data_IF_112633759972
#
_entry.id   IF_112633759972
#
_cell.length_a   1.000
_cell.length_b   1.000
_cell.length_c   1.000
_cell.angle_alpha   90.00
_cell.angle_beta   90.00
_cell.angle_gamma   90.00
#
_symmetry.space_group_name_H-M   'P 1'
#
loop_
_entity.id
_entity.type
_entity.pdbx_description
1 polymer ?
#
# COMPACT_ATOMS: atom_id res chain seq x y z
N UNK A 1 -68.17 -48.65 -15.60
CA UNK A 1 -67.82 -47.03 -14.53
C UNK A 1 -66.06 -47.70 -14.60
N UNK A 2 -65.49 -46.49 -15.37
CA UNK A 2 -63.82 -46.62 -15.73
C UNK A 2 -63.40 -45.73 -14.32
N UNK A 3 -62.19 -46.22 -14.25
CA UNK A 3 -61.65 -45.37 -12.78
C UNK A 3 -61.10 -44.38 -12.88
N UNK A 4 -61.15 -43.44 -11.92
CA UNK A 4 -60.87 -42.15 -11.68
C UNK A 4 -59.28 -41.85 -11.35
N UNK A 5 -58.05 -41.85 -12.37
CA UNK A 5 -56.79 -41.79 -12.24
C UNK A 5 -56.45 -40.53 -11.55
N UNK A 6 -55.49 -40.34 -10.57
CA UNK A 6 -55.42 -39.49 -9.80
C UNK A 6 -53.98 -38.40 -10.53
N UNK A 7 -54.62 -37.53 -10.44
CA UNK A 7 -53.59 -36.67 -11.34
C UNK A 7 -52.07 -36.23 -11.41
N UNK A 8 -51.94 -36.48 -9.88
CA UNK A 8 -50.69 -36.51 -9.55
C UNK A 8 -50.04 -37.14 -9.72
N UNK A 9 -50.48 -38.57 -10.01
CA UNK A 9 -49.26 -40.02 -10.78
C UNK A 9 -49.18 -39.94 -11.65
N UNK A 10 -50.09 -39.28 -12.67
CA UNK A 10 -49.29 -38.51 -14.04
C UNK A 10 -48.16 -37.43 -14.49
N UNK A 11 -48.29 -36.70 -13.41
CA UNK A 11 -47.16 -35.82 -13.55
C UNK A 11 -45.83 -36.44 -12.47
N UNK A 12 -46.02 -37.49 -11.87
CA UNK A 12 -45.22 -37.89 -11.07
C UNK A 12 -44.15 -38.91 -12.18
N UNK A 13 -44.96 -39.81 -13.11
CA UNK A 13 -44.59 -40.36 -14.11
C UNK A 13 -43.93 -39.41 -15.25
N UNK A 14 -44.49 -38.35 -15.49
CA UNK A 14 -43.88 -37.28 -15.90
C UNK A 14 -42.35 -36.66 -15.75
N UNK A 15 -42.63 -36.32 -14.77
CA UNK A 15 -41.42 -35.84 -14.41
C UNK A 15 -40.01 -37.24 -14.26
N UNK A 16 -40.09 -37.99 -14.03
CA UNK A 16 -39.56 -39.43 -13.83
C UNK A 16 -38.89 -39.53 -15.09
N UNK A 17 -39.85 -39.41 -16.35
CA UNK A 17 -39.41 -39.54 -17.90
C UNK A 17 -38.66 -38.61 -18.23
N UNK A 18 -38.95 -37.24 -17.74
CA UNK A 18 -37.80 -35.85 -17.87
C UNK A 18 -36.73 -35.69 -17.35
N UNK A 19 -36.40 -36.42 -16.06
CA UNK A 19 -35.16 -36.82 -15.50
C UNK A 19 -34.89 -38.19 -16.22
N UNK A 20 -35.14 -39.07 -16.20
CA UNK A 20 -34.40 -39.94 -17.47
C UNK A 20 -33.78 -39.69 -18.46
N UNK A 21 -34.70 -38.65 -19.16
CA UNK A 21 -34.08 -38.13 -21.14
C UNK A 21 -32.98 -37.33 -20.76
N UNK A 22 -32.65 -36.09 -19.69
CA UNK A 22 -31.83 -35.54 -19.05
C UNK A 22 -30.45 -36.63 -18.52
N UNK A 23 -31.10 -37.89 -17.99
CA UNK A 23 -29.78 -38.74 -18.03
C UNK A 23 -29.06 -38.76 -19.19
N UNK A 24 -30.16 -39.38 -19.73
CA UNK A 24 -29.54 -40.43 -20.76
C UNK A 24 -29.13 -39.36 -22.00
N UNK A 25 -29.03 -37.95 -21.98
CA UNK A 25 -28.60 -36.94 -22.75
C UNK A 25 -27.31 -36.38 -21.94
N UNK A 26 -27.19 -36.51 -20.89
CA UNK A 26 -25.79 -36.35 -20.61
C UNK A 26 -24.86 -37.49 -20.63
N UNK A 27 -25.27 -38.89 -20.75
CA UNK A 27 -24.44 -40.03 -20.53
C UNK A 27 -24.03 -40.03 -22.63
N UNK A 28 -25.21 -39.80 -23.55
CA UNK A 28 -24.66 -39.23 -25.12
C UNK A 28 -23.40 -38.48 -24.91
N UNK A 29 -23.37 -37.38 -24.61
CA UNK A 29 -22.41 -36.57 -24.37
C UNK A 29 -20.98 -37.05 -23.67
N UNK A 30 -21.32 -37.29 -22.92
CA UNK A 30 -19.73 -38.38 -22.71
C UNK A 30 -19.45 -39.55 -23.17
N UNK A 31 -20.19 -40.16 -23.88
CA UNK A 31 -19.77 -41.23 -25.12
C UNK A 31 -19.85 -40.45 -26.56
N UNK A 32 -19.70 -39.14 -26.82
CA UNK A 32 -19.81 -38.89 -27.84
C UNK A 32 -18.41 -38.99 -28.49
N UNK A 33 -17.77 -39.68 -29.63
CA UNK A 33 -16.83 -39.92 -29.99
C UNK A 33 -16.55 -38.61 -30.44
N UNK A 34 -14.88 -38.23 -30.09
CA UNK A 34 -14.02 -37.05 -30.52
C UNK A 34 -13.82 -37.19 -31.79
N UNK A 35 -13.96 -36.67 -32.55
CA UNK A 35 -13.71 -36.79 -33.91
C UNK A 35 -12.05 -36.80 -34.47
N UNK A 36 -10.93 -37.72 -34.49
CA UNK A 36 -9.86 -37.62 -34.76
C UNK A 36 -9.27 -36.76 -35.77
N UNK A 37 -9.90 -35.69 -36.42
CA UNK A 37 -9.11 -34.58 -37.40
C UNK A 37 -7.06 -35.15 -37.71
N UNK A 38 -7.19 -36.02 -38.35
CA UNK A 38 -5.43 -36.26 -39.07
C UNK A 38 -4.37 -36.44 -37.81
N UNK A 39 -3.93 -37.75 -38.59
CA UNK A 39 -2.64 -38.31 -37.90
C UNK A 39 -1.60 -37.58 -38.38
N UNK A 40 -0.87 -36.64 -37.14
CA UNK A 40 0.38 -36.49 -37.08
C UNK A 40 0.86 -37.13 -36.14
N UNK A 41 1.80 -37.82 -35.88
CA UNK A 41 2.12 -38.41 -34.68
C UNK A 41 3.18 -37.24 -33.97
N UNK A 42 3.02 -36.89 -32.72
CA UNK A 42 3.97 -36.35 -32.08
C UNK A 42 3.93 -36.57 -30.28
N UNK A 43 4.76 -37.43 -30.20
CA UNK A 43 4.83 -38.42 -29.06
C UNK A 43 5.77 -37.14 -28.47
N UNK A 44 4.89 -36.27 -27.15
CA UNK A 44 4.98 -35.81 -25.93
C UNK A 44 5.83 -36.79 -25.32
N UNK A 45 7.15 -37.04 -24.91
CA UNK A 45 8.14 -37.43 -24.38
C UNK A 45 8.56 -36.45 -23.36
N UNK A 46 7.82 -36.56 -22.14
CA UNK A 46 8.67 -35.90 -21.06
C UNK A 46 10.46 -37.11 -20.67
N UNK A 47 10.96 -35.81 -21.01
CA UNK A 47 12.46 -36.80 -21.12
C UNK A 47 13.17 -37.12 -22.41
N UNK A 48 12.80 -35.98 -23.45
CA UNK A 48 14.05 -36.34 -24.78
C UNK A 48 15.44 -35.32 -24.85
N UNK A 49 16.29 -35.95 -24.70
CA UNK A 49 17.80 -35.22 -24.91
C UNK A 49 17.88 -35.26 -26.65
N UNK A 50 17.31 -34.10 -27.45
CA UNK A 50 17.72 -34.03 -28.70
C UNK A 50 18.53 -32.33 -28.47
N UNK A 51 19.39 -32.97 -29.71
CA UNK A 51 20.28 -31.96 -30.39
C UNK A 51 20.10 -30.57 -30.18
N UNK A 52 21.35 -29.43 -30.36
CA UNK A 52 21.32 -28.50 -30.38
C UNK A 52 20.89 -28.44 -32.04
N UNK A 53 19.87 -27.12 -32.78
CA UNK A 53 19.64 -26.84 -33.63
C UNK A 53 19.95 -25.09 -33.06
N UNK A 54 21.01 -24.42 -33.90
CA UNK A 54 21.22 -23.20 -33.76
C UNK A 54 20.22 -22.47 -34.20
N UNK A 55 19.29 -21.73 -33.39
CA UNK A 55 18.79 -20.47 -33.51
C UNK A 55 19.33 -19.40 -32.93
N UNK A 56 19.36 -18.69 -33.82
CA UNK A 56 19.42 -17.22 -33.29
C UNK A 56 18.93 -17.16 -32.24
N UNK A 57 19.88 -16.64 -31.16
CA UNK A 57 19.68 -16.49 -29.58
C UNK A 57 19.33 -14.96 -29.50
N UNK A 58 17.65 -14.62 -29.78
CA UNK A 58 17.15 -13.66 -29.19
C UNK A 58 17.10 -13.71 -27.06
N UNK A 59 17.48 -12.32 -27.00
CA UNK A 59 18.45 -12.70 -25.75
C UNK A 59 17.20 -12.91 -24.79
N UNK A 60 17.83 -14.09 -23.99
CA UNK A 60 17.14 -14.78 -22.93
C UNK A 60 16.53 -13.43 -22.18
N UNK A 61 14.96 -13.21 -22.04
CA UNK A 61 14.55 -12.67 -21.19
C UNK A 61 14.79 -12.83 -19.83
N UNK A 62 15.77 -12.53 -19.08
CA UNK A 62 16.47 -13.27 -17.70
C UNK A 62 14.83 -12.61 -16.92
N UNK A 63 14.75 -13.93 -16.04
CA UNK A 63 13.37 -14.12 -15.36
C UNK A 63 13.43 -13.25 -14.35
N UNK A 64 13.19 -12.26 -13.64
CA UNK A 64 13.06 -11.45 -12.84
C UNK A 64 12.97 -11.88 -11.15
N UNK A 65 13.92 -11.91 -10.51
CA UNK A 65 13.66 -12.84 -9.48
C UNK A 65 12.83 -11.87 -8.55
N UNK A 66 12.53 -12.82 -7.51
CA UNK A 66 11.37 -12.28 -6.37
C UNK A 66 12.07 -10.95 -5.98
N UNK A 67 10.98 -9.60 -5.88
CA UNK A 67 11.40 -8.32 -5.10
C UNK A 67 11.44 -8.65 -3.50
N UNK A 68 12.03 -8.86 -2.68
CA UNK A 68 11.78 -8.61 -1.38
C UNK A 68 11.82 -7.73 -0.94
N UNK A 69 11.73 -6.30 -1.84
CA UNK A 69 12.00 -5.00 -1.31
C UNK A 69 10.65 -4.86 -0.92
N UNK A 70 10.13 -3.42 0.26
CA UNK A 70 9.26 -2.92 0.66
C UNK A 70 8.47 -1.99 -0.93
N UNK A 71 7.54 -2.47 -1.01
CA UNK A 71 6.67 -1.86 -2.56
C UNK A 71 6.34 -0.45 -2.18
N UNK A 72 6.83 0.19 -1.35
CA UNK A 72 6.08 1.53 -0.38
C UNK A 72 4.11 1.66 -0.47
N UNK A 73 3.95 0.84 -0.80
CA UNK A 73 2.03 0.46 -1.49
C UNK A 73 1.16 0.72 -0.28
N UNK A 74 1.76 -0.15 0.90
CA UNK A 74 1.49 0.22 2.66
C UNK A 74 1.46 1.33 3.43
N UNK A 75 2.51 2.32 2.53
CA UNK A 75 2.44 3.65 3.26
C UNK A 75 2.01 4.71 2.50
N UNK A 76 1.68 4.76 1.61
CA UNK A 76 0.72 5.36 0.26
C UNK A 76 -0.92 5.17 0.82
N UNK A 77 -1.73 3.95 1.05
CA UNK A 77 -2.56 3.52 1.77
C UNK A 77 -3.06 4.02 3.41
N UNK A 78 -1.69 4.30 3.82
CA UNK A 78 -1.52 4.55 5.57
C UNK A 78 -1.55 6.19 5.15
N UNK A 79 -0.88 6.91 5.16
CA UNK A 79 0.04 7.76 5.55
C UNK A 79 -0.10 8.91 3.87
N UNK A 80 -1.32 9.14 3.02
CA UNK A 80 -1.15 10.45 2.39
C UNK A 80 -2.39 10.94 2.91
N UNK A 81 -1.79 12.14 2.77
CA UNK A 81 -2.37 13.65 2.73
C UNK A 81 -2.52 14.56 1.57
N UNK A 82 -3.70 14.86 1.21
CA UNK A 82 -3.49 16.01 0.17
C UNK A 82 -2.95 15.08 -1.30
N UNK A 83 -3.20 13.91 -1.33
CA UNK A 83 -2.60 13.17 -2.52
C UNK A 83 -0.75 12.81 -2.62
N UNK A 84 -0.27 13.17 -1.39
CA UNK A 84 1.40 12.76 -1.04
C UNK A 84 1.28 11.92 -0.19
N UNK A 85 2.58 11.26 0.34
CA UNK A 85 2.58 10.47 0.70
C UNK A 85 3.40 10.91 1.94
N UNK A 86 2.97 11.37 3.24
CA UNK A 86 3.93 11.72 4.26
C UNK A 86 4.88 10.39 4.91
N UNK A 87 6.32 11.18 4.75
CA UNK A 87 7.07 10.43 5.37
C UNK A 87 7.11 10.08 7.15
N UNK A 88 6.74 10.83 7.68
CA UNK A 88 6.91 10.87 8.87
C UNK A 88 5.21 11.05 9.75
N UNK A 89 5.45 9.97 11.04
CA UNK A 89 4.41 9.31 11.34
C UNK A 89 4.82 9.69 13.20
N UNK A 90 3.41 10.53 13.36
CA UNK A 90 3.74 11.13 14.99
C UNK A 90 3.75 10.09 16.00
N UNK A 91 4.76 9.76 17.13
CA UNK A 91 5.10 9.16 17.98
C UNK A 91 4.06 8.72 18.73
N UNK A 92 3.64 8.42 19.84
CA UNK A 92 2.73 8.33 20.86
C UNK A 92 2.62 8.93 22.18
N UNK A 93 3.77 9.43 21.99
CA UNK A 93 3.88 10.34 23.33
C UNK A 93 3.96 12.09 22.70
N UNK A 94 3.32 12.22 21.45
CA UNK A 94 3.31 13.46 20.76
C UNK A 94 1.89 14.02 21.84
N UNK A 95 2.64 15.30 22.35
CA UNK A 95 1.43 16.20 22.96
C UNK A 95 1.79 17.48 22.49
N UNK A 96 0.18 18.54 21.96
CA UNK A 96 0.23 19.76 22.41
C UNK A 96 0.86 20.59 23.21
N UNK A 97 2.17 21.29 22.70
CA UNK A 97 2.30 22.39 24.13
C UNK A 97 1.70 23.13 25.24
N UNK A 98 1.58 23.36 26.18
CA UNK A 98 0.28 24.52 26.94
C UNK A 98 1.28 25.39 26.93
N UNK A 99 2.50 25.61 26.41
CA UNK A 99 3.02 27.32 26.43
C UNK A 99 3.15 27.82 24.73
N UNK A 100 2.41 29.30 25.02
CA UNK A 100 2.59 29.74 23.47
C UNK A 100 3.70 30.14 22.93
N UNK A 101 4.61 28.95 22.11
CA UNK A 101 5.66 28.94 21.52
C UNK A 101 5.40 29.46 20.07
N UNK A 102 6.47 30.39 19.59
CA UNK A 102 6.33 31.52 18.52
C UNK A 102 8.12 31.56 17.88
N UNK A 103 7.92 31.05 16.48
CA UNK A 103 9.01 31.20 15.90
C UNK A 103 9.16 32.90 15.62
N UNK A 104 10.30 33.24 15.37
CA UNK A 104 10.75 34.67 14.57
C UNK A 104 11.52 34.19 13.31
N UNK A 105 11.04 33.84 12.30
CA UNK A 105 11.91 33.26 11.37
C UNK A 105 12.42 34.74 10.10
N UNK A 106 13.83 34.99 9.74
CA UNK A 106 14.77 35.78 9.53
C UNK A 106 14.99 35.31 8.06
N UNK A 107 15.27 36.30 7.17
CA UNK A 107 15.78 35.71 5.73
C UNK A 107 16.94 37.19 5.71
N UNK A 108 17.94 36.53 6.08
CA UNK A 108 18.99 37.81 6.37
C UNK A 108 19.08 37.85 7.11
N UNK A 109 18.93 39.51 6.92
CA UNK A 109 18.50 40.86 8.39
C UNK A 109 16.98 41.22 8.44
N UNK A 110 16.29 40.33 7.23
CA UNK A 110 14.87 40.57 7.06
C UNK A 110 14.08 40.00 7.72
N UNK A 111 13.05 40.72 8.50
CA UNK A 111 12.47 39.76 9.54
C UNK A 111 10.75 39.30 8.76
N UNK A 112 10.91 38.24 8.71
CA UNK A 112 9.67 37.42 8.28
C UNK A 112 8.15 37.06 9.37
N UNK A 113 7.24 36.82 8.53
CA UNK A 113 6.38 36.46 9.57
C UNK A 113 6.21 35.58 10.78
N UNK A 114 5.65 36.11 11.77
CA UNK A 114 5.95 35.56 13.33
C UNK A 114 4.80 34.11 12.87
N UNK A 115 5.74 32.66 13.11
CA UNK A 115 4.69 31.50 13.15
C UNK A 115 4.82 31.22 14.66
N UNK A 116 3.34 30.97 14.80
CA UNK A 116 2.76 30.33 15.94
C UNK A 116 2.84 28.71 16.27
N UNK A 117 3.33 28.21 16.79
CA UNK A 117 3.88 26.94 16.66
C UNK A 117 3.75 26.14 17.99
N UNK A 118 1.91 26.24 18.42
CA UNK A 118 2.07 26.03 19.65
C UNK A 118 0.16 25.16 19.54
N UNK A 119 -0.49 25.45 18.43
CA UNK A 119 -2.20 25.03 18.30
C UNK A 119 -1.87 23.18 17.58
N UNK A 120 -0.45 22.95 17.01
CA UNK A 120 -0.69 20.91 16.95
C UNK A 120 0.78 20.66 17.82
N UNK A 121 0.70 19.13 17.62
CA UNK A 121 1.50 18.60 18.50
C UNK A 121 2.94 18.40 17.53
N UNK A 122 2.51 17.97 16.29
CA UNK A 122 3.71 18.14 15.05
C UNK A 122 3.66 19.39 14.07
N UNK A 123 4.77 19.53 13.32
CA UNK A 123 4.52 20.80 11.72
C UNK A 123 5.67 20.02 10.80
N UNK A 124 5.62 19.68 9.63
CA UNK A 124 5.92 19.60 8.75
C UNK A 124 6.51 20.80 8.38
N UNK A 125 7.84 21.10 8.26
CA UNK A 125 8.80 22.01 7.30
C UNK A 125 9.45 21.08 6.11
N UNK A 126 9.11 22.20 4.96
CA UNK A 126 9.37 21.68 3.80
C UNK A 126 8.94 22.67 2.56
N UNK A 127 9.33 22.38 1.29
CA UNK A 127 8.99 23.08 -0.27
C UNK A 127 7.46 22.80 -0.46
N UNK A 128 7.10 21.38 -0.29
CA UNK A 128 5.16 21.12 -0.63
C UNK A 128 4.31 21.77 -0.32
N UNK A 129 3.64 22.88 -0.21
CA UNK A 129 3.02 23.32 0.44
C UNK A 129 1.53 22.74 0.70
N UNK A 130 0.92 21.73 -0.11
CA UNK A 130 0.03 21.02 0.11
C UNK A 130 -0.09 20.36 1.17
N UNK A 131 1.47 19.45 1.35
CA UNK A 131 1.64 19.19 3.17
C UNK A 131 2.41 19.95 3.88
N UNK A 132 3.37 21.15 3.82
CA UNK A 132 3.70 21.55 5.08
C UNK A 132 3.41 22.35 5.85
N UNK A 133 3.07 22.39 7.29
CA UNK A 133 2.15 23.31 7.70
C UNK A 133 3.45 24.81 7.89
N UNK A 134 4.57 24.31 8.07
CA UNK A 134 5.99 25.67 7.91
C UNK A 134 6.38 25.90 6.64
N UNK A 135 5.91 26.28 5.21
CA UNK A 135 5.95 26.34 3.99
C UNK A 135 7.94 27.11 3.75
N UNK A 136 8.47 26.40 3.14
CA UNK A 136 10.13 27.25 3.07
C UNK A 136 10.41 26.84 1.41
N UNK A 137 10.15 28.50 1.13
CA UNK A 137 10.15 28.64 -0.33
C UNK A 137 11.34 28.55 -0.93
N UNK A 138 12.30 27.45 -0.77
CA UNK A 138 13.71 27.99 -1.05
C UNK A 138 13.96 26.47 -1.40
N UNK A 139 15.15 26.35 -2.73
CA UNK A 139 15.13 25.48 -3.63
C UNK A 139 15.71 24.43 -3.04
N UNK A 140 17.04 24.67 -1.52
CA UNK A 140 17.95 23.53 -1.31
C UNK A 140 17.17 23.11 -0.01
N UNK A 141 15.53 23.37 -0.21
CA UNK A 141 14.94 22.36 0.86
C UNK A 141 14.25 21.69 0.37
N UNK A 142 13.98 19.88 0.66
CA UNK A 142 13.23 19.43 0.48
C UNK A 142 11.99 19.46 -0.07
N UNK A 143 10.76 18.79 -0.48
CA UNK A 143 9.64 18.54 -0.26
C UNK A 143 8.54 18.06 1.33
N UNK A 144 9.45 17.13 1.94
CA UNK A 144 9.26 17.32 3.12
C UNK A 144 10.83 16.87 3.64
N UNK A 145 11.16 18.14 4.79
CA UNK A 145 12.65 18.38 4.94
C UNK A 145 12.67 17.95 6.47
N UNK A 146 12.15 18.52 7.57
CA UNK A 146 12.49 18.11 8.70
C UNK A 146 10.93 18.24 9.48
N UNK A 147 10.53 17.53 10.61
CA UNK A 147 9.42 18.09 11.46
C UNK A 147 10.03 18.64 12.34
N UNK A 148 9.03 19.69 13.33
CA UNK A 148 9.41 20.19 14.56
C UNK A 148 8.30 19.02 15.08
N UNK A 149 8.33 18.40 16.06
CA UNK A 149 7.80 17.44 17.04
C UNK A 149 7.71 18.12 18.77
N UNK A 150 6.11 17.97 19.05
CA UNK A 150 6.71 17.76 20.30
C UNK A 150 5.91 16.69 21.48
N UNK A 151 7.03 16.26 22.00
CA UNK A 151 7.19 15.08 22.90
C UNK A 151 6.88 15.58 24.40
N UNK A 152 6.00 14.20 24.95
CA UNK A 152 5.80 14.67 26.45
C UNK A 152 6.88 13.67 27.49
N UNK A 153 8.18 14.05 27.47
CA UNK A 153 8.80 13.60 28.07
C UNK A 153 8.94 13.20 29.87
N UNK A 154 9.12 12.39 30.50
CA UNK A 154 9.26 11.95 32.25
C UNK A 154 10.61 12.60 31.96
N UNK A 155 10.60 13.40 33.31
CA UNK A 155 11.84 13.93 34.17
C UNK A 155 12.10 13.75 35.54
N UNK A 156 12.64 13.71 36.46
CA UNK A 156 12.94 13.81 37.52
C UNK A 156 13.02 15.12 38.15
N UNK A 157 12.01 14.82 39.01
CA UNK A 157 12.04 16.46 39.76
C UNK A 157 12.79 16.18 40.85
N UNK A 158 13.67 17.38 41.92
CA UNK A 158 14.72 17.86 42.57
C UNK A 158 14.38 16.60 43.98
N UNK A 159 12.80 16.39 44.65
CA UNK A 159 11.76 15.59 45.22
C UNK A 159 12.17 14.37 44.97
N UNK A 160 12.77 13.69 43.80
CA UNK A 160 12.56 12.57 43.02
C UNK A 160 11.53 11.74 42.78
N UNK A 161 10.29 12.88 42.88
CA UNK A 161 9.22 12.29 41.73
C UNK A 161 9.34 12.21 40.25
N UNK A 162 8.63 11.89 39.66
CA UNK A 162 7.95 11.65 38.25
C UNK A 162 7.77 12.80 37.87
N UNK A 163 7.96 13.85 37.33
CA UNK A 163 7.21 14.64 36.13
C UNK A 163 7.02 14.14 35.01
N UNK A 164 5.83 14.83 34.11
CA UNK A 164 5.91 14.84 32.16
C UNK A 164 6.54 16.38 31.76
N UNK A 165 6.90 16.62 30.88
CA UNK A 165 7.37 18.11 30.61
C UNK A 165 7.48 17.79 29.25
N UNK A 166 6.49 18.72 28.35
CA UNK A 166 6.29 18.50 26.71
C UNK A 166 7.46 19.27 26.47
N UNK A 167 8.54 18.73 25.53
CA UNK A 167 9.43 19.45 24.59
C UNK A 167 10.06 19.13 23.29
N UNK A 168 9.97 20.60 22.28
CA UNK A 168 10.33 20.18 21.23
C UNK A 168 11.29 19.22 20.33
N UNK A 169 11.21 19.04 19.19
CA UNK A 169 12.20 18.58 19.28
C UNK A 169 12.36 18.46 17.93
N UNK A 170 13.55 18.63 16.66
CA UNK A 170 13.68 18.50 14.93
C UNK A 170 14.32 17.39 14.61
N UNK A 171 13.47 16.55 14.11
CA UNK A 171 13.64 15.65 13.20
C UNK A 171 13.89 15.75 11.79
N UNK A 172 15.13 15.49 10.82
CA UNK A 172 15.44 15.32 9.47
C UNK A 172 14.71 14.50 9.20
N UNK A 173 13.91 14.35 7.55
CA UNK A 173 13.44 13.93 7.04
C UNK A 173 14.02 12.71 6.01
N UNK A 174 15.45 12.92 6.13
CA UNK A 174 16.77 12.45 5.28
C UNK A 174 16.32 13.57 3.91
N UNK A 175 16.57 14.35 4.51
CA UNK A 175 17.01 15.96 4.00
C UNK A 175 17.71 15.72 2.46
N UNK A 176 18.15 16.27 1.60
CA UNK A 176 18.52 16.08 0.41
C UNK A 176 20.28 16.84 0.51
N UNK A 177 20.08 17.93 1.62
CA UNK A 177 21.25 18.99 1.96
C UNK A 177 21.59 19.14 3.91
N UNK A 178 20.60 18.30 4.20
CA UNK A 178 20.36 18.00 5.81
C UNK A 178 19.95 19.48 6.21
N UNK A 179 19.45 19.30 7.87
CA UNK A 179 19.19 20.09 8.21
C UNK A 179 19.99 20.54 9.65
N UNK A 180 20.47 21.94 9.80
CA UNK A 180 21.26 22.17 10.72
C UNK A 180 20.82 23.26 11.81
N UNK A 181 21.47 23.29 12.80
CA UNK A 181 20.90 24.29 14.19
C UNK A 181 22.41 24.56 15.41
N UNK A 182 22.00 25.95 14.71
CA UNK A 182 22.84 26.61 15.21
C UNK A 182 24.24 26.55 14.66
N UNK A 183 24.52 26.53 13.81
CA UNK A 183 25.59 25.84 12.57
C UNK A 183 25.97 25.06 12.53
N UNK A 184 25.52 23.67 12.94
CA UNK A 184 26.10 22.30 13.52
C UNK A 184 25.20 21.67 12.60
#
# INVERSE_FOLDING_TARGET
RKPRVDPQWENDQRERRENERKREERRRVDEAPINPLREEEQKFGWGSQLKKEEKEEEPAIEKEKPNFGTSGALAEDTNTFNGVVVKYNEPPEARKPKIHWRLYPFKGEENLQVLYIHRQSAYLVGRDRRVADLPVDHPSCSKQHAVLQYRSISYKREDGSKGRRIRPYIIDLGSGNGTFLNNE
#
